data_IF_862412503936
#
_entry.id   IF_862412503936
#
_cell.length_a   1.000
_cell.length_b   1.000
_cell.length_c   1.000
_cell.angle_alpha   90.00
_cell.angle_beta   90.00
_cell.angle_gamma   90.00
#
_symmetry.space_group_name_H-M   'P 1'
#
loop_
_entity.id
_entity.type
_entity.pdbx_description
1 polymer ?
#
# COMPACT_ATOMS: atom_id res chain seq x y z
N UNK A 1 20.13 1.40 -12.10
CA UNK A 1 20.33 0.82 -11.02
C UNK A 1 19.50 2.14 -10.45
N UNK A 2 18.06 2.28 -10.42
CA UNK A 2 17.62 3.56 -9.21
C UNK A 2 18.12 3.55 -7.80
N UNK A 3 19.10 4.56 -7.31
CA UNK A 3 19.09 4.55 -5.68
C UNK A 3 17.73 4.99 -4.84
N UNK A 4 16.90 3.45 -5.08
CA UNK A 4 15.15 3.55 -3.91
C UNK A 4 15.68 3.92 -2.63
N UNK A 5 15.13 4.19 -1.71
CA UNK A 5 15.18 4.80 -0.72
C UNK A 5 15.25 2.95 -0.11
N UNK A 6 16.52 3.43 0.99
CA UNK A 6 16.83 1.76 1.53
C UNK A 6 16.58 1.91 3.32
N UNK A 7 16.09 0.89 3.54
CA UNK A 7 15.91 0.78 5.16
C UNK A 7 16.97 -0.09 5.36
N UNK A 8 17.68 -0.08 6.96
CA UNK A 8 18.58 -0.61 7.09
C UNK A 8 19.02 -0.31 8.79
N UNK A 9 19.04 -1.44 9.53
CA UNK A 9 19.27 -1.46 10.68
C UNK A 9 20.81 -1.91 10.74
N UNK A 10 21.15 -1.38 11.82
CA UNK A 10 22.88 -1.60 11.95
C UNK A 10 23.02 -1.57 13.81
N UNK A 11 23.60 -2.21 14.49
CA UNK A 11 23.65 -2.49 15.98
C UNK A 11 25.31 -3.29 15.90
N UNK A 12 25.39 -2.82 17.40
CA UNK A 12 26.76 -3.22 17.84
C UNK A 12 26.72 -3.78 19.95
N UNK A 13 26.99 -5.16 19.81
CA UNK A 13 26.72 -5.93 20.99
C UNK A 13 27.17 -5.31 22.04
N UNK A 14 26.61 -4.63 23.37
CA UNK A 14 27.21 -4.10 24.42
C UNK A 14 26.71 -5.01 25.73
N UNK A 15 27.77 -4.83 26.67
CA UNK A 15 27.38 -5.50 28.38
C UNK A 15 26.42 -4.50 28.34
N UNK A 16 25.22 -5.25 29.34
CA UNK A 16 24.17 -4.96 30.19
C UNK A 16 24.77 -5.56 31.62
N UNK A 17 25.13 -5.22 32.32
CA UNK A 17 25.29 -6.41 33.70
C UNK A 17 24.37 -5.20 34.25
N UNK A 18 23.18 -4.89 34.37
CA UNK A 18 22.01 -4.77 35.23
C UNK A 18 20.81 -5.09 34.56
N UNK A 19 21.24 -5.44 33.12
CA UNK A 19 20.02 -6.51 33.23
C UNK A 19 19.72 -7.91 33.48
N UNK A 20 18.35 -7.78 34.27
CA UNK A 20 18.02 -9.15 34.85
C UNK A 20 17.25 -9.95 34.14
N UNK A 21 16.70 -9.74 33.11
CA UNK A 21 16.48 -11.38 31.99
C UNK A 21 17.52 -11.48 30.71
N UNK A 22 17.56 -12.51 30.85
CA UNK A 22 18.85 -13.37 30.14
C UNK A 22 18.69 -12.93 28.63
N UNK A 23 17.24 -12.88 28.25
CA UNK A 23 17.51 -12.40 26.72
C UNK A 23 17.54 -11.10 26.52
N UNK A 24 17.40 -9.99 27.37
CA UNK A 24 17.30 -8.81 27.23
C UNK A 24 18.90 -8.60 27.69
N UNK A 25 19.56 -9.54 28.39
CA UNK A 25 21.09 -8.80 29.07
C UNK A 25 21.86 -9.08 27.91
N UNK A 26 21.72 -10.54 27.31
CA UNK A 26 22.69 -11.06 26.03
C UNK A 26 22.65 -10.49 24.97
N UNK A 27 21.14 -9.87 24.22
CA UNK A 27 21.12 -9.35 22.83
C UNK A 27 21.06 -7.30 23.18
N UNK A 28 21.68 -7.12 24.26
CA UNK A 28 22.23 -5.64 24.86
C UNK A 28 22.93 -5.33 23.55
N UNK A 29 22.34 -3.64 22.95
CA UNK A 29 23.21 -3.14 22.20
C UNK A 29 22.78 -1.67 21.53
N UNK A 30 23.61 -0.92 21.32
CA UNK A 30 23.67 0.65 20.48
C UNK A 30 23.19 -0.04 18.91
N UNK A 31 21.88 0.49 18.97
CA UNK A 31 20.55 0.17 17.56
C UNK A 31 20.53 1.68 16.91
N UNK A 32 20.91 1.33 15.26
CA UNK A 32 20.88 2.72 14.58
C UNK A 32 20.16 2.33 13.64
N UNK A 33 18.97 2.78 13.47
CA UNK A 33 17.55 2.41 12.39
C UNK A 33 17.91 3.74 11.31
N UNK A 34 18.14 3.02 10.05
CA UNK A 34 17.85 4.36 8.72
C UNK A 34 16.98 4.13 8.19
N UNK A 35 16.27 5.05 7.07
CA UNK A 35 15.43 4.89 6.11
C UNK A 35 15.54 6.13 5.43
N UNK A 36 15.26 5.77 3.79
CA UNK A 36 15.16 6.94 3.06
C UNK A 36 16.64 8.03 3.21
N UNK A 37 17.56 7.59 3.81
CA UNK A 37 18.61 8.46 3.65
C UNK A 37 18.87 9.18 4.95
N UNK A 38 17.81 9.05 5.99
CA UNK A 38 17.85 9.83 7.21
C UNK A 38 17.80 9.01 8.21
N UNK A 39 18.30 9.40 9.60
CA UNK A 39 18.53 8.84 10.74
C UNK A 39 17.11 8.44 11.36
N UNK A 40 16.16 7.11 11.93
CA UNK A 40 15.20 7.17 12.56
C UNK A 40 15.54 7.42 13.63
N UNK A 41 16.36 6.51 14.47
CA UNK A 41 16.75 6.25 15.70
C UNK A 41 17.26 7.66 16.12
N UNK A 42 17.67 8.80 15.30
CA UNK A 42 17.79 10.34 15.92
C UNK A 42 17.59 10.96 17.54
N UNK A 43 18.21 10.74 18.27
CA UNK A 43 17.80 10.96 19.61
C UNK A 43 18.55 12.06 20.39
N UNK A 44 18.02 12.92 20.83
CA UNK A 44 18.51 14.21 21.74
C UNK A 44 18.47 13.40 23.52
N UNK A 45 19.67 13.53 24.22
CA UNK A 45 19.81 13.34 25.63
C UNK A 45 19.46 14.35 26.31
N UNK A 46 18.28 14.16 26.94
CA UNK A 46 17.93 15.04 27.94
C UNK A 46 18.85 15.81 29.14
N UNK A 47 19.42 15.02 29.98
CA UNK A 47 20.35 15.13 30.54
C UNK A 47 21.80 16.20 30.18
N UNK A 48 21.88 16.02 29.12
CA UNK A 48 23.22 16.25 28.41
C UNK A 48 22.92 17.63 27.34
N UNK A 49 21.74 17.24 26.93
CA UNK A 49 21.48 18.26 25.07
C UNK A 49 22.21 17.86 23.98
N UNK A 50 22.62 16.54 24.62
CA UNK A 50 23.38 16.35 23.22
C UNK A 50 22.57 15.48 22.42
N UNK A 51 23.10 15.06 20.76
CA UNK A 51 22.38 14.21 19.85
C UNK A 51 23.19 13.11 19.49
N UNK A 52 22.59 11.91 19.41
CA UNK A 52 23.03 10.55 19.16
C UNK A 52 22.30 9.96 17.72
N UNK A 53 22.99 9.16 17.47
CA UNK A 53 22.48 8.27 15.91
C UNK A 53 21.31 7.15 16.24
N UNK A 54 21.74 6.78 17.49
CA UNK A 54 22.03 5.26 18.18
C UNK A 54 21.17 5.25 19.30
N UNK A 55 20.42 4.39 19.53
CA UNK A 55 19.66 4.05 21.11
C UNK A 55 20.29 2.67 21.23
N UNK A 56 20.20 2.54 22.84
CA UNK A 56 21.03 1.43 23.49
C UNK A 56 19.55 0.81 24.13
N UNK A 57 19.42 -0.52 23.56
CA UNK A 57 18.65 -1.23 23.95
C UNK A 57 18.76 -2.92 23.55
N UNK A 58 17.95 -3.71 24.58
CA UNK A 58 17.97 -5.19 23.91
C UNK A 58 17.11 -5.11 22.52
N UNK A 59 17.99 -5.73 21.69
CA UNK A 59 17.31 -6.39 20.72
C UNK A 59 15.84 -7.05 20.39
N UNK A 60 16.32 -8.68 21.66
CA UNK A 60 15.34 -9.29 21.83
C UNK A 60 13.67 -9.10 21.06
N UNK A 61 12.96 -7.77 22.12
CA UNK A 61 11.67 -7.18 22.03
C UNK A 61 11.55 -7.07 20.37
N UNK A 62 12.33 -6.24 19.49
CA UNK A 62 12.46 -5.75 18.31
C UNK A 62 12.17 -6.97 17.88
N UNK A 63 13.21 -8.10 17.68
CA UNK A 63 12.96 -9.24 16.87
C UNK A 63 12.15 -9.99 17.29
N UNK A 64 11.46 -10.34 18.38
CA UNK A 64 10.20 -10.83 18.49
C UNK A 64 8.74 -9.98 18.19
N UNK A 65 9.34 -8.99 18.18
CA UNK A 65 7.81 -8.41 17.62
C UNK A 65 7.78 -7.96 16.14
N UNK A 66 9.07 -8.47 15.33
CA UNK A 66 9.19 -8.66 13.95
C UNK A 66 8.58 -10.10 13.68
N UNK A 67 8.77 -11.04 14.17
CA UNK A 67 8.64 -12.32 13.80
C UNK A 67 6.93 -12.30 14.20
N UNK A 68 6.53 -12.11 15.74
CA UNK A 68 4.97 -12.15 15.41
C UNK A 68 4.18 -10.88 14.84
N UNK A 69 5.05 -10.06 14.32
CA UNK A 69 4.59 -9.44 13.14
C UNK A 69 4.24 -9.27 11.55
N UNK A 70 5.63 -10.52 11.44
CA UNK A 70 6.26 -11.04 9.91
C UNK A 70 4.87 -10.65 8.79
N UNK A 71 3.93 -11.78 8.46
CA UNK A 71 3.30 -11.46 7.79
C UNK A 71 2.28 -9.98 7.20
N UNK A 72 1.99 -9.75 8.43
CA UNK A 72 1.28 -8.46 8.71
C UNK A 72 2.08 -7.16 8.30
N UNK A 73 3.29 -7.04 8.04
CA UNK A 73 4.38 -6.06 7.67
C UNK A 73 4.58 -6.02 6.81
N UNK A 74 4.28 -7.32 6.30
CA UNK A 74 4.56 -7.39 4.50
C UNK A 74 3.41 -7.21 4.03
N UNK A 75 2.36 -7.71 4.39
CA UNK A 75 1.46 -8.07 3.66
C UNK A 75 0.13 -7.46 3.64
N UNK A 76 -0.03 -7.25 4.80
CA UNK A 76 -1.37 -5.79 5.12
C UNK A 76 -1.57 -4.85 4.60
N UNK A 77 -2.21 -4.76 3.04
CA UNK A 77 -1.87 -3.42 2.16
C UNK A 77 -3.53 -2.81 2.97
N UNK A 78 -4.42 -2.96 3.93
CA UNK A 78 -5.68 -2.44 4.11
C UNK A 78 -5.02 -0.84 4.98
N UNK A 79 -3.54 -0.64 5.60
CA UNK A 79 -3.30 0.38 6.39
C UNK A 79 -3.03 1.47 4.97
N UNK A 80 -2.56 0.97 4.11
CA UNK A 80 -3.01 1.93 2.59
C UNK A 80 -4.18 2.42 2.47
N UNK A 81 -4.48 3.37 2.68
CA UNK A 81 -5.91 3.73 2.47
C UNK A 81 -6.10 5.45 2.86
N UNK A 82 -7.02 6.11 1.81
CA UNK A 82 -6.48 7.61 1.43
C UNK A 82 -7.26 8.43 2.99
N UNK A 83 -8.18 8.08 3.87
CA UNK A 83 -8.36 8.65 4.99
C UNK A 83 -6.93 8.52 5.94
N UNK A 84 -6.58 7.23 6.28
CA UNK A 84 -5.35 7.21 6.92
C UNK A 84 -4.03 8.09 6.53
N UNK A 85 -4.05 8.20 4.56
CA UNK A 85 -2.69 9.07 4.47
C UNK A 85 -3.07 10.79 5.33
N UNK A 86 -4.28 10.99 4.99
CA UNK A 86 -4.69 12.46 5.21
C UNK A 86 -4.82 12.54 7.28
N UNK A 87 -5.17 11.86 7.48
CA UNK A 87 -5.27 11.85 9.33
C UNK A 87 -3.86 10.64 9.76
N UNK A 88 -3.15 11.07 9.07
CA UNK A 88 -1.82 9.37 9.64
C UNK A 88 -1.24 10.06 11.12
N UNK A 89 -1.04 10.84 11.15
CA UNK A 89 -0.78 11.72 12.17
C UNK A 89 -1.41 11.69 13.54
N UNK A 90 -2.78 11.41 13.38
CA UNK A 90 -3.76 11.25 14.33
C UNK A 90 -4.50 9.63 14.38
N UNK A 91 -4.26 9.04 13.72
CA UNK A 91 -4.62 7.74 13.36
C UNK A 91 -3.75 6.59 13.75
N UNK A 92 -2.50 6.87 13.00
CA UNK A 92 -1.16 5.61 14.07
C UNK A 92 -1.30 6.13 15.41
N UNK A 93 -1.49 6.96 15.86
CA UNK A 93 -1.49 6.83 17.50
C UNK A 93 -3.02 6.30 17.92
N UNK A 94 -3.87 5.83 17.73
CA UNK A 94 -5.35 5.63 18.06
C UNK A 94 -6.06 4.36 17.35
N UNK A 95 -5.83 4.01 16.44
CA UNK A 95 -5.79 3.06 15.29
C UNK A 95 -5.32 1.67 15.46
N UNK A 96 -5.99 0.73 15.76
CA UNK A 96 -5.05 -0.82 16.38
C UNK A 96 -4.42 -1.41 15.48
N UNK A 97 -4.81 -1.28 14.34
CA UNK A 97 -4.15 -1.96 13.36
C UNK A 97 -3.25 -1.30 12.53
N UNK A 98 -3.08 0.24 12.93
CA UNK A 98 -1.88 1.33 12.99
C UNK A 98 -0.72 0.89 14.52
N UNK A 99 -1.28 0.82 15.63
CA UNK A 99 -0.25 0.43 16.83
C UNK A 99 0.35 -0.51 16.45
N UNK A 100 0.08 -1.77 15.70
CA UNK A 100 0.05 -3.21 15.45
C UNK A 100 1.47 -3.12 14.79
N UNK A 101 1.58 -1.97 13.58
CA UNK A 101 2.25 -1.90 13.10
C UNK A 101 3.63 -0.75 13.44
N UNK A 102 3.56 -0.07 14.76
CA UNK A 102 3.92 0.49 14.81
C UNK A 102 5.55 0.31 16.16
N UNK A 103 6.53 1.00 15.91
CA UNK A 103 7.45 0.01 16.89
C UNK A 103 6.80 0.44 18.28
N UNK A 104 6.69 1.66 18.64
CA UNK A 104 6.27 1.73 19.82
C UNK A 104 5.15 0.86 20.49
N UNK A 105 5.17 -0.10 19.67
CA UNK A 105 4.17 -1.17 20.62
C UNK A 105 5.46 -2.59 20.77
N UNK A 106 6.47 -2.38 20.21
CA UNK A 106 7.11 -3.46 20.72
C UNK A 106 7.03 -4.02 21.96
N UNK A 107 6.96 -2.63 23.35
CA UNK A 107 6.94 -2.97 24.78
C UNK A 107 8.16 -3.24 25.64
N UNK A 108 8.66 -4.04 26.55
CA UNK A 108 9.30 -3.99 27.70
C UNK A 108 10.01 -2.91 28.38
N UNK A 109 9.25 -1.73 28.11
CA UNK A 109 9.63 -0.63 28.95
C UNK A 109 10.49 0.39 28.40
N UNK A 110 11.15 -0.55 27.06
CA UNK A 110 12.16 0.25 26.64
C UNK A 110 11.55 1.89 25.43
N UNK A 111 12.57 2.53 25.15
CA UNK A 111 12.06 3.88 24.35
C UNK A 111 12.28 3.45 23.33
N UNK A 112 11.77 2.74 22.48
CA UNK A 112 11.36 2.79 20.74
C UNK A 112 10.80 3.88 20.51
N UNK A 113 11.59 4.04 18.61
CA UNK A 113 10.59 5.30 18.13
C UNK A 113 9.49 5.03 18.04
N UNK A 114 8.44 6.37 17.33
CA UNK A 114 7.64 6.39 16.44
C UNK A 114 7.48 5.97 14.85
N UNK A 115 7.51 4.83 15.02
CA UNK A 115 8.02 3.99 13.73
C UNK A 115 6.95 3.71 12.64
N UNK A 116 6.59 3.82 12.18
CA UNK A 116 5.01 2.61 11.42
C UNK A 116 5.65 2.39 10.28
N UNK A 117 5.41 1.25 9.80
CA UNK A 117 5.29 0.08 8.67
C UNK A 117 4.20 -0.16 8.05
N UNK A 118 3.84 -0.58 6.61
CA UNK A 118 2.85 -0.35 6.51
C UNK A 118 2.87 -1.05 4.73
N UNK A 119 2.52 -2.26 4.32
CA UNK A 119 2.63 -2.88 3.04
C UNK A 119 1.63 -2.26 2.02
N UNK A 120 1.95 -1.66 0.36
CA UNK A 120 1.04 -1.43 -0.33
C UNK A 120 1.96 -2.08 -1.84
N UNK A 121 2.43 -3.46 -1.28
CA UNK A 121 2.40 -4.09 -2.56
C UNK A 121 4.21 -4.56 -2.59
N UNK A 122 4.20 -4.22 -3.98
CA UNK A 122 6.19 -3.49 -4.40
C UNK A 122 6.57 -3.32 -3.42
N UNK A 123 6.04 -1.96 -2.89
CA UNK A 123 6.76 -1.34 -1.95
C UNK A 123 6.18 -1.21 -0.76
N UNK A 124 7.03 -0.80 0.30
CA UNK A 124 6.37 -0.82 1.29
C UNK A 124 6.79 0.70 2.37
N UNK A 125 5.92 1.20 2.54
CA UNK A 125 5.99 2.54 3.33
C UNK A 125 6.59 2.62 4.67
N UNK A 126 7.74 3.45 5.19
CA UNK A 126 7.98 3.64 6.26
C UNK A 126 7.85 5.10 6.99
N UNK A 127 6.87 5.39 7.88
CA UNK A 127 6.36 6.25 8.46
C UNK A 127 7.74 6.71 9.73
N UNK A 128 8.24 7.96 10.03
CA UNK A 128 8.46 7.96 11.32
C UNK A 128 8.56 9.56 11.90
N UNK A 129 7.90 9.86 13.64
CA UNK A 129 7.79 11.12 13.89
C UNK A 129 8.81 11.21 14.95
N UNK A 130 8.93 12.99 15.84
CA UNK A 130 9.68 13.09 16.76
C UNK A 130 8.72 12.59 17.78
N UNK A 131 9.20 11.94 18.73
CA UNK A 131 8.51 11.20 19.79
C UNK A 131 9.04 11.61 20.84
N UNK A 132 8.34 11.53 22.83
CA UNK A 132 8.95 11.12 24.14
C UNK A 132 8.07 10.92 25.02
N UNK A 133 8.00 9.61 25.20
CA UNK A 133 6.75 9.07 26.21
C UNK A 133 6.25 10.55 27.11
N UNK A 134 5.45 10.54 27.24
CA UNK A 134 4.48 11.83 27.80
C UNK A 134 4.33 11.27 29.92
N UNK A 135 4.71 9.71 29.45
CA UNK A 135 4.30 9.29 30.68
C UNK A 135 5.30 7.99 32.00
N UNK A 136 6.46 7.82 30.69
CA UNK A 136 7.42 6.84 30.95
C UNK A 136 8.37 8.34 30.97
N UNK A 137 9.46 8.87 32.25
CA UNK A 137 10.26 9.34 32.23
C UNK A 137 11.57 9.15 31.52
N UNK A 138 11.42 9.02 30.13
CA UNK A 138 12.83 9.07 29.65
C UNK A 138 13.43 10.37 29.68
N UNK A 139 15.21 10.06 29.85
CA UNK A 139 16.22 10.76 29.27
C UNK A 139 16.66 10.94 28.11
N UNK A 140 16.21 10.68 27.30
CA UNK A 140 15.69 10.80 25.64
C UNK A 140 14.41 11.05 25.17
N UNK A 141 14.88 11.81 23.93
CA UNK A 141 13.55 12.22 23.01
C UNK A 141 14.02 11.98 21.73
N UNK A 142 13.32 11.30 21.03
CA UNK A 142 13.19 11.16 19.53
C UNK A 142 12.85 12.30 18.47
N UNK A 143 13.62 12.60 17.75
CA UNK A 143 13.82 14.11 16.69
C UNK A 143 13.95 13.88 15.77
N UNK A 144 14.13 12.82 15.46
CA UNK A 144 13.89 12.10 13.54
C UNK A 144 12.45 12.74 13.05
N UNK A 145 12.29 13.43 11.97
CA UNK A 145 11.05 12.95 10.97
C UNK A 145 11.10 12.43 9.64
N UNK A 146 10.18 11.56 9.36
CA UNK A 146 10.30 11.40 7.45
C UNK A 146 9.33 10.68 7.49
N UNK A 147 9.14 10.29 5.76
CA UNK A 147 8.17 9.44 5.36
C UNK A 147 9.50 8.50 4.21
N UNK A 148 9.55 7.81 3.75
CA UNK A 148 9.63 7.06 2.43
C UNK A 148 9.18 5.79 2.31
N UNK A 149 9.24 5.08 0.80
CA UNK A 149 8.97 4.12 0.32
C UNK A 149 9.81 3.30 -0.32
N UNK A 150 10.08 2.25 0.76
CA UNK A 150 11.44 1.12 0.07
C UNK A 150 11.07 -0.07 -0.61
N UNK A 151 11.78 -0.27 -1.45
CA UNK A 151 11.08 -2.30 -2.02
C UNK A 151 11.22 -2.67 -1.44
N UNK A 152 9.95 -4.15 -0.69
CA UNK A 152 9.49 -4.73 0.00
C UNK A 152 10.04 -5.88 0.57
N UNK A 153 10.59 -6.31 -0.54
CA UNK A 153 10.98 -7.26 -0.99
C UNK A 153 12.77 -6.91 0.14
N UNK A 154 13.81 -5.96 -0.34
CA UNK A 154 15.22 -5.62 0.19
C UNK A 154 14.74 -5.41 1.98
N UNK A 155 12.91 -4.72 2.52
CA UNK A 155 12.83 -4.44 3.47
C UNK A 155 12.36 -6.21 4.50
N UNK A 156 11.97 -7.05 3.32
CA UNK A 156 11.65 -8.30 3.77
C UNK A 156 13.46 -8.33 4.36
N UNK A 157 14.14 -8.68 3.31
CA UNK A 157 15.55 -9.36 3.60
C UNK A 157 16.40 -8.53 4.75
N UNK A 158 16.38 -7.31 5.01
CA UNK A 158 16.89 -6.78 6.16
C UNK A 158 16.22 -7.04 7.89
N UNK A 159 14.68 -7.41 7.55
CA UNK A 159 14.51 -7.13 8.87
C UNK A 159 14.64 -9.05 9.17
N UNK A 160 14.69 -10.09 8.24
CA UNK A 160 15.12 -11.50 8.22
C UNK A 160 16.86 -11.32 9.20
N UNK A 161 17.19 -10.72 8.20
CA UNK A 161 18.67 -10.99 8.38
C UNK A 161 19.21 -10.07 9.85
N UNK A 162 18.17 -9.00 10.70
CA UNK A 162 18.01 -8.62 11.70
C UNK A 162 17.51 -9.84 13.08
N UNK A 163 16.70 -10.59 12.47
CA UNK A 163 15.88 -11.60 13.24
C UNK A 163 16.69 -12.55 13.75
N UNK A 164 17.38 -13.15 12.33
CA UNK A 164 18.24 -14.25 11.94
C UNK A 164 19.76 -14.06 12.96
N UNK A 165 20.16 -12.40 13.02
CA UNK A 165 21.28 -12.23 14.58
C UNK A 165 21.51 -12.28 15.56
N UNK A 166 19.83 -11.84 15.90
CA UNK A 166 19.18 -11.93 17.29
C UNK A 166 18.94 -13.13 17.81
N UNK A 167 18.23 -14.22 16.72
CA UNK A 167 18.50 -15.60 16.98
C UNK A 167 20.02 -16.23 17.54
N UNK A 168 21.01 -16.04 16.62
CA UNK A 168 22.38 -16.81 16.62
C UNK A 168 22.66 -16.71 17.68
N UNK A 169 22.80 -14.77 18.47
CA UNK A 169 23.04 -14.35 19.48
C UNK A 169 22.59 -15.16 20.55
N UNK A 170 21.17 -15.16 20.78
CA UNK A 170 20.64 -15.90 21.87
C UNK A 170 21.70 -17.47 22.20
N UNK A 171 21.47 -18.11 20.55
CA UNK A 171 22.28 -19.44 20.73
C UNK A 171 23.81 -19.37 21.38
N UNK A 172 24.54 -18.83 21.10
CA UNK A 172 25.80 -18.71 21.03
C UNK A 172 26.19 -18.13 23.08
N UNK A 173 24.92 -17.31 23.24
CA UNK A 173 25.13 -17.36 24.79
C UNK A 173 23.97 -18.45 25.64
N UNK A 174 23.49 -19.33 24.81
CA UNK A 174 22.63 -20.28 25.64
C UNK A 174 21.23 -20.07 26.00
N UNK A 175 21.04 -19.39 25.58
CA UNK A 175 19.37 -18.58 25.88
C UNK A 175 19.12 -19.65 24.30
N UNK A 176 17.97 -20.22 24.99
CA UNK A 176 17.19 -21.40 23.91
C UNK A 176 15.64 -21.43 23.93
N UNK A 177 15.11 -22.12 23.33
CA UNK A 177 13.47 -21.94 23.45
C UNK A 177 12.82 -20.62 23.74
N UNK A 178 13.22 -19.60 23.30
CA UNK A 178 12.49 -18.20 23.44
C UNK A 178 11.28 -18.39 22.42
N UNK A 179 10.14 -17.42 23.05
CA UNK A 179 9.14 -17.08 22.03
C UNK A 179 9.43 -16.64 20.27
N UNK A 180 10.50 -15.92 20.32
CA UNK A 180 11.17 -15.48 19.20
C UNK A 180 11.68 -16.77 18.24
N UNK A 181 12.38 -17.54 19.10
CA UNK A 181 12.78 -19.17 18.08
C UNK A 181 12.19 -19.87 17.53
N UNK A 182 10.93 -19.76 18.35
CA UNK A 182 9.64 -20.55 18.13
C UNK A 182 9.06 -19.95 17.00
N UNK A 183 8.33 -18.98 16.69
CA UNK A 183 7.41 -18.38 16.34
C UNK A 183 8.48 -18.07 14.75
N UNK A 184 9.91 -17.79 14.95
CA UNK A 184 10.56 -17.70 13.84
C UNK A 184 11.24 -19.10 12.93
N UNK A 185 10.99 -19.97 13.90
CA UNK A 185 11.35 -21.75 13.05
C UNK A 185 9.77 -21.94 12.05
N UNK A 186 8.70 -21.19 13.00
CA UNK A 186 7.17 -21.56 12.10
C UNK A 186 6.97 -20.91 11.24
N UNK A 187 7.54 -19.50 11.12
CA UNK A 187 7.74 -18.33 9.83
C UNK A 187 8.90 -19.28 8.82
N UNK A 188 9.98 -19.71 8.85
CA UNK A 188 10.96 -19.89 8.08
C UNK A 188 10.96 -20.97 7.60
N UNK A 189 9.94 -21.92 8.51
CA UNK A 189 9.42 -23.65 8.41
C UNK A 189 7.97 -23.31 7.43
N UNK A 190 7.33 -22.98 7.05
CA UNK A 190 6.17 -22.71 6.61
C UNK A 190 6.41 -23.57 5.20
N UNK A 191 5.49 -24.33 4.63
CA UNK A 191 5.78 -24.49 3.19
C UNK A 191 5.12 -23.85 1.74
N UNK A 192 5.20 -23.79 0.47
CA UNK A 192 4.14 -22.90 0.16
C UNK A 192 3.09 -22.52 0.47
N UNK A 193 1.57 -23.53 0.58
CA UNK A 193 0.57 -24.10 1.30
C UNK A 193 -0.10 -22.71 1.79
N UNK A 194 0.72 -23.30 3.09
CA UNK A 194 1.10 -22.55 4.39
C UNK A 194 1.61 -20.79 4.13
N UNK A 195 2.60 -20.69 3.72
CA UNK A 195 2.41 -19.15 3.06
C UNK A 195 1.29 -18.36 2.25
N UNK A 196 0.82 -19.30 1.40
CA UNK A 196 -0.10 -18.72 0.47
C UNK A 196 -1.55 -18.55 1.75
N UNK A 197 -1.65 -19.40 2.75
CA UNK A 197 -2.82 -18.93 3.71
C UNK A 197 -2.36 -17.72 4.68
N UNK A 198 -1.16 -17.67 5.13
CA UNK A 198 -0.48 -16.64 5.84
C UNK A 198 -1.04 -15.12 5.18
N UNK A 199 -0.65 -15.24 4.10
CA UNK A 199 -0.73 -14.12 2.98
C UNK A 199 -1.59 -13.76 2.78
N UNK A 200 -2.90 -14.42 2.90
CA UNK A 200 -4.03 -14.74 2.60
C UNK A 200 -4.98 -13.75 3.40
N UNK A 201 -4.59 -14.49 4.83
CA UNK A 201 -5.02 -14.10 6.37
C UNK A 201 -4.27 -12.59 7.14
N UNK A 202 -2.86 -12.48 6.33
CA UNK A 202 -2.22 -10.82 6.87
C UNK A 202 -3.13 -9.96 5.62
N UNK A 203 -3.50 -10.06 4.70
CA UNK A 203 -3.69 -9.23 3.61
C UNK A 203 -5.55 -9.11 4.19
N UNK A 204 -6.48 -10.20 4.89
CA UNK A 204 -7.29 -9.81 5.63
C UNK A 204 -7.19 -8.65 7.28
N UNK A 205 -6.26 -8.39 7.68
CA UNK A 205 -5.49 -7.74 8.76
C UNK A 205 -5.35 -8.83 9.83
N UNK A 206 -5.39 -10.22 9.52
CA UNK A 206 -5.47 -11.00 10.92
C UNK A 206 -4.21 -11.93 10.68
N UNK A 207 -4.15 -11.87 12.25
CA UNK A 207 -2.57 -12.83 12.52
C UNK A 207 -2.46 -14.64 11.99
N UNK A 208 -1.75 -14.58 11.18
CA UNK A 208 -2.09 -16.29 10.73
C UNK A 208 -2.29 -17.29 11.64
N UNK A 209 -1.24 -17.28 12.85
CA UNK A 209 -1.70 -18.29 13.73
C UNK A 209 -1.92 -18.03 15.33
N UNK A 210 -2.62 -17.17 14.80
CA UNK A 210 -3.77 -16.83 16.19
C UNK A 210 -5.24 -16.54 15.84
N UNK A 211 -5.33 -15.31 15.20
CA UNK A 211 -6.69 -14.92 15.03
C UNK A 211 -7.14 -15.30 13.46
N UNK A 212 -6.36 -15.63 12.84
CA UNK A 212 -7.02 -16.37 11.45
C UNK A 212 -7.38 -17.76 11.68
N UNK A 213 -7.03 -17.95 12.91
CA UNK A 213 -6.97 -19.79 12.96
C UNK A 213 -8.90 -19.95 12.86
N UNK A 214 -9.70 -18.84 13.73
CA UNK A 214 -10.93 -19.20 13.88
C UNK A 214 -11.72 -19.06 12.23
N UNK A 215 -11.06 -18.73 11.48
CA UNK A 215 -11.37 -18.13 10.18
C UNK A 215 -10.98 -18.83 9.10
N UNK A 216 -10.36 -19.97 9.61
CA UNK A 216 -9.46 -20.53 8.61
C UNK A 216 -10.07 -21.53 7.24
N UNK A 217 -11.28 -22.16 7.43
CA UNK A 217 -11.87 -22.96 6.62
C UNK A 217 -12.67 -21.30 5.31
N UNK A 218 -12.56 -20.47 5.96
CA UNK A 218 -13.59 -19.46 4.94
C UNK A 218 -12.18 -19.04 3.83
N UNK A 219 -11.42 -19.19 4.60
CA UNK A 219 -9.79 -18.34 3.73
C UNK A 219 -9.55 -19.36 2.89
N UNK A 220 -9.51 -20.99 3.42
CA UNK A 220 -9.05 -21.61 2.54
C UNK A 220 -10.04 -21.53 1.14
N UNK A 221 -11.65 -21.60 1.77
CA UNK A 221 -12.55 -21.45 0.56
C UNK A 221 -12.24 -20.55 -0.50
N UNK A 222 -11.79 -19.18 -0.22
CA UNK A 222 -11.30 -18.56 -1.07
C UNK A 222 -10.68 -18.56 -1.68
N UNK A 223 -9.80 -18.81 -1.13
CA UNK A 223 -8.35 -19.28 -2.07
C UNK A 223 -8.86 -20.69 -3.01
N UNK A 224 -9.71 -21.06 -2.98
CA UNK A 224 -10.44 -21.99 -4.01
C UNK A 224 -11.13 -21.72 -4.79
N UNK A 225 -11.88 -20.89 -4.18
CA UNK A 225 -13.05 -20.23 -5.17
C UNK A 225 -12.46 -19.19 -6.30
N UNK A 226 -11.95 -18.12 -5.50
CA UNK A 226 -11.93 -17.00 -6.77
C UNK A 226 -10.22 -17.61 -6.58
N UNK A 227 -9.99 -16.91 -8.53
CA UNK A 227 -8.86 -17.15 -9.45
C UNK A 227 -7.74 -16.04 -8.68
N UNK A 228 -6.32 -16.90 -8.37
CA UNK A 228 -5.15 -16.30 -7.89
C UNK A 228 -5.34 -14.57 -8.69
N UNK A 229 -5.21 -14.25 -9.92
CA UNK A 229 -4.79 -12.84 -10.28
C UNK A 229 -5.68 -12.04 -8.66
N UNK A 230 -6.78 -12.52 -8.98
CA UNK A 230 -7.78 -11.31 -8.02
C UNK A 230 -7.85 -12.25 -6.55
N UNK A 231 -7.19 -12.69 -6.26
CA UNK A 231 -7.09 -13.55 -4.47
C UNK A 231 -6.62 -12.45 -3.71
N UNK A 232 -5.21 -11.20 -4.55
CA UNK A 232 -5.29 -10.54 -3.29
C UNK A 232 -6.02 -8.91 -3.56
N UNK A 233 -6.45 -8.83 -4.43
CA UNK A 233 -7.15 -7.62 -4.45
C UNK A 233 -8.66 -8.47 -3.73
N UNK A 234 -9.15 -8.99 -3.79
CA UNK A 234 -10.68 -9.56 -2.90
C UNK A 234 -10.16 -9.64 -1.34
N UNK A 235 -8.65 -10.36 -1.00
CA UNK A 235 -8.55 -10.50 0.61
C UNK A 235 -8.19 -8.83 1.26
N UNK A 236 -7.92 -8.06 0.24
CA UNK A 236 -7.54 -6.25 0.79
C UNK A 236 -9.36 -5.92 1.14
N UNK A 237 -9.81 -6.01 0.36
CA UNK A 237 -10.73 -5.63 0.37
C UNK A 237 -12.50 -6.12 1.13
N UNK A 238 -12.33 -7.20 1.10
CA UNK A 238 -13.70 -8.16 1.96
C UNK A 238 -12.95 -8.15 3.63
N UNK A 239 -14.56 -7.68 4.45
CA UNK A 239 -14.56 -7.95 5.25
C UNK A 239 -14.79 -9.52 5.63
N UNK A 240 -14.13 -9.88 6.62
CA UNK A 240 -14.26 -11.45 7.01
C UNK A 240 -15.36 -12.20 7.03
N UNK A 241 -16.36 -11.04 7.36
CA UNK A 241 -17.84 -11.48 7.98
C UNK A 241 -18.49 -11.77 7.25
N UNK A 242 -18.30 -11.24 5.87
CA UNK A 242 -19.00 -11.09 5.07
C UNK A 242 -18.60 -11.93 3.62
N UNK A 243 -17.68 -12.88 3.92
CA UNK A 243 -17.26 -14.05 3.05
C UNK A 243 -17.96 -14.51 2.18
N UNK A 244 -19.20 -15.71 2.36
CA UNK A 244 -20.34 -15.87 2.23
C UNK A 244 -21.20 -15.15 1.02
N UNK A 245 -21.24 -14.23 1.13
CA UNK A 245 -21.94 -13.05 0.42
C UNK A 245 -20.83 -12.09 -0.88
N UNK A 246 -19.48 -12.65 -0.09
CA UNK A 246 -18.66 -12.06 -1.38
C UNK A 246 -18.51 -13.04 -2.49
N UNK A 247 -18.13 -14.04 -2.24
CA UNK A 247 -17.72 -15.32 -3.00
C UNK A 247 -19.20 -15.71 -3.86
N UNK A 248 -20.51 -15.62 -3.44
CA UNK A 248 -21.92 -15.68 -4.24
C UNK A 248 -21.94 -14.33 -5.70
N UNK A 249 -21.16 -13.16 -4.78
CA UNK A 249 -21.50 -12.24 -5.60
C UNK A 249 -19.68 -11.96 -6.60
N UNK A 250 -18.87 -12.44 -6.70
CA UNK A 250 -17.38 -12.55 -7.41
C UNK A 250 -17.94 -13.60 -8.25
N UNK A 251 -18.76 -14.66 -7.69
CA UNK A 251 -19.48 -15.94 -8.62
C UNK A 251 -20.40 -15.84 -10.16
N UNK A 252 -21.50 -14.55 -9.05
CA UNK A 252 -22.28 -14.18 -10.12
C UNK A 252 -21.56 -13.18 -11.34
N UNK A 253 -20.30 -12.48 -10.55
CA UNK A 253 -19.98 -11.39 -11.54
C UNK A 253 -18.86 -12.12 -12.65
N UNK A 254 -18.33 -13.44 -12.62
CA UNK A 254 -17.75 -14.46 -13.27
C UNK A 254 -18.70 -15.03 -14.60
N UNK A 255 -19.38 -15.30 -14.18
CA UNK A 255 -20.65 -15.73 -14.77
C UNK A 255 -21.37 -14.42 -15.85
N UNK A 256 -21.55 -13.72 -15.76
CA UNK A 256 -22.08 -12.24 -16.01
C UNK A 256 -21.23 -11.75 -17.33
N UNK A 257 -20.21 -11.84 -16.44
CA UNK A 257 -18.97 -11.48 -17.77
C UNK A 257 -18.73 -12.34 -19.26
N UNK A 258 -18.76 -13.45 -18.66
CA UNK A 258 -18.91 -14.72 -19.86
C UNK A 258 -19.84 -14.96 -20.72
N UNK A 259 -21.13 -14.31 -20.61
CA UNK A 259 -22.01 -14.49 -21.32
C UNK A 259 -22.92 -13.25 -22.15
N UNK A 260 -21.75 -12.63 -22.46
CA UNK A 260 -22.75 -11.45 -22.98
C UNK A 260 -21.47 -11.16 -24.94
N UNK A 261 -22.79 -10.82 -25.66
CA UNK A 261 -22.87 -10.37 -26.95
C UNK A 261 -22.53 -9.63 -27.62
N UNK A 262 -22.23 -8.90 -26.92
CA UNK A 262 -21.98 -6.74 -27.78
C UNK A 262 -20.51 -6.86 -27.77
N UNK A 263 -20.11 -5.92 -28.74
CA UNK A 263 -18.65 -6.07 -28.71
C UNK A 263 -18.50 -4.50 -28.58
N UNK A 264 -17.45 -3.69 -27.92
CA UNK A 264 -17.58 -2.25 -27.13
C UNK A 264 -17.51 -1.44 -28.56
N UNK A 265 -17.37 -0.07 -28.49
CA UNK A 265 -17.47 0.82 -29.54
C UNK A 265 -16.50 1.15 -29.89
N UNK A 266 -15.27 1.32 -28.92
CA UNK A 266 -13.67 1.56 -29.00
C UNK A 266 -12.70 0.57 -28.76
N UNK A 267 -11.83 0.18 -29.67
CA UNK A 267 -10.57 -0.99 -29.48
C UNK A 267 -9.26 -0.69 -28.63
N UNK A 268 -9.15 -1.01 -27.35
CA UNK A 268 -7.66 -1.10 -26.46
C UNK A 268 -6.55 -1.37 -26.93
N UNK A 269 -6.76 -2.28 -28.23
CA UNK A 269 -5.14 -2.64 -28.41
C UNK A 269 -3.78 -1.47 -28.81
N UNK A 270 -4.69 -0.08 -29.55
CA UNK A 270 -3.43 1.05 -29.71
C UNK A 270 -3.56 1.14 -28.33
N UNK A 271 -3.90 1.80 -27.23
CA UNK A 271 -3.92 1.66 -26.19
C UNK A 271 -2.88 1.14 -25.56
N UNK A 272 -3.31 -0.34 -25.48
CA UNK A 272 -2.07 -1.33 -25.09
C UNK A 272 -0.81 -1.21 -25.28
N UNK A 273 -1.03 -1.24 -26.72
CA UNK A 273 0.53 -0.94 -27.61
C UNK A 273 0.76 0.43 -27.19
N UNK A 274 0.80 1.12 -26.78
CA UNK A 274 1.45 3.05 -26.67
C UNK A 274 1.66 2.52 -24.75
N UNK A 275 1.08 1.82 -23.95
CA UNK A 275 1.50 1.28 -22.52
C UNK A 275 2.79 0.81 -22.70
N UNK A 276 2.79 -0.43 -23.14
CA UNK A 276 3.52 -1.55 -23.43
C UNK A 276 4.28 -0.96 -24.23
N UNK A 277 5.16 -0.01 -24.78
CA UNK A 277 6.10 0.93 -25.26
C UNK A 277 6.78 1.51 -24.49
N UNK A 278 5.65 2.56 -23.85
CA UNK A 278 5.65 3.19 -22.74
C UNK A 278 6.90 2.62 -21.34
N UNK A 279 6.23 1.29 -20.80
CA UNK A 279 6.88 0.91 -20.02
C UNK A 279 8.59 0.39 -20.46
N UNK A 280 8.54 -0.60 -21.52
CA UNK A 280 9.82 -0.76 -21.95
C UNK A 280 11.18 -0.07 -21.54
N UNK A 281 10.49 1.40 -21.85
CA UNK A 281 12.02 2.79 -21.77
C UNK A 281 11.64 3.63 -20.90
N UNK A 282 11.14 3.06 -19.89
CA UNK A 282 11.74 4.37 -18.50
C UNK A 282 12.08 3.32 -16.85
N UNK A 283 12.75 3.38 -16.30
CA UNK A 283 13.61 3.41 -14.78
C UNK A 283 12.36 3.87 -13.80
N UNK A 284 12.46 2.69 -12.81
CA UNK A 284 11.20 2.92 -11.55
C UNK A 284 10.98 4.21 -11.54
N UNK A 285 9.80 4.67 -11.88
CA UNK A 285 8.70 5.53 -11.30
C UNK A 285 8.41 5.53 -9.74
N UNK A 286 7.45 6.33 -9.07
CA UNK A 286 6.81 6.41 -8.35
C UNK A 286 5.55 5.87 -8.69
N UNK A 287 4.26 4.87 -8.34
CA UNK A 287 3.52 4.81 -8.80
C UNK A 287 2.57 5.46 -9.00
N UNK A 288 2.20 6.37 -8.88
CA UNK A 288 1.48 7.63 -9.63
C UNK A 288 2.03 8.28 -10.45
N UNK A 289 3.20 8.65 -11.15
CA UNK A 289 4.17 9.03 -12.26
C UNK A 289 4.10 7.98 -13.13
N UNK A 290 4.11 7.03 -12.76
CA UNK A 290 4.02 5.82 -14.05
C UNK A 290 2.62 6.30 -14.32
N UNK A 291 1.39 5.80 -13.89
CA UNK A 291 0.27 6.35 -14.16
C UNK A 291 -0.05 7.16 -15.08
N UNK A 292 0.68 8.71 -14.29
CA UNK A 292 0.25 9.83 -15.57
C UNK A 292 0.99 9.31 -16.38
N UNK A 293 2.22 8.97 -16.43
CA UNK A 293 2.77 8.66 -17.92
C UNK A 293 2.25 7.76 -18.81
N UNK A 294 1.63 7.11 -18.54
CA UNK A 294 1.04 5.81 -19.37
C UNK A 294 -0.42 6.63 -19.76
N UNK A 295 -1.32 7.87 -18.86
CA UNK A 295 -2.15 8.09 -19.46
C UNK A 295 -2.01 8.57 -20.88
N UNK A 296 -0.56 9.69 -20.29
CA UNK A 296 -0.22 10.58 -21.57
C UNK A 296 0.09 9.79 -23.30
N UNK A 297 0.34 8.40 -22.79
CA UNK A 297 0.74 7.45 -24.27
C UNK A 297 -1.04 7.29 -24.45
N UNK A 298 -1.83 7.17 -23.47
CA UNK A 298 -3.51 6.57 -24.04
C UNK A 298 -3.85 7.42 -24.89
N UNK A 299 -3.53 9.21 -24.41
CA UNK A 299 -4.02 10.02 -25.08
C UNK A 299 -3.55 10.43 -26.68
N UNK A 300 -2.38 10.13 -26.74
CA UNK A 300 -2.20 10.22 -27.72
C UNK A 300 -1.96 9.01 -28.84
N UNK A 301 -2.12 7.70 -28.03
CA UNK A 301 -2.91 6.48 -28.79
C UNK A 301 -4.89 6.76 -29.05
N UNK A 302 -5.13 7.96 -28.67
CA UNK A 302 -6.52 8.07 -29.22
C UNK A 302 -5.95 9.50 -29.96
N UNK A 303 -5.19 10.13 -30.24
CA UNK A 303 -5.37 11.23 -30.77
C UNK A 303 -5.59 12.63 -29.97
N UNK A 304 -5.62 12.74 -28.99
CA UNK A 304 -6.40 13.49 -27.60
C UNK A 304 -5.08 14.62 -28.05
N UNK A 305 -5.94 16.04 -27.71
CA UNK A 305 -5.05 17.29 -27.47
C UNK A 305 -5.31 17.18 -26.05
N UNK A 306 -4.37 18.34 -25.13
CA UNK A 306 -5.13 18.30 -23.62
C UNK A 306 -6.36 19.11 -23.15
N UNK A 307 -7.20 19.24 -24.26
CA UNK A 307 -8.30 20.51 -23.61
C UNK A 307 -9.77 19.20 -24.30
N UNK A 308 -9.21 17.97 -24.82
CA UNK A 308 -10.46 17.40 -25.61
C UNK A 308 -10.64 16.27 -24.56
N UNK A 309 -11.87 15.86 -24.56
CA UNK A 309 -12.33 14.99 -23.50
C UNK A 309 -12.01 13.64 -23.76
N UNK A 310 -11.84 12.72 -22.80
CA UNK A 310 -11.72 11.11 -23.02
C UNK A 310 -12.68 10.56 -22.38
N UNK A 311 -13.69 9.42 -23.52
CA UNK A 311 -14.82 8.92 -23.00
C UNK A 311 -14.85 7.56 -22.58
N UNK A 312 -14.44 7.28 -21.51
CA UNK A 312 -14.08 5.67 -21.26
C UNK A 312 -15.07 4.54 -21.22
N UNK A 313 -16.51 5.28 -21.51
CA UNK A 313 -17.09 4.40 -21.44
C UNK A 313 -17.37 3.67 -23.11
N UNK A 314 -16.46 4.26 -24.04
CA UNK A 314 -16.44 3.50 -25.48
C UNK A 314 -15.84 2.36 -25.56
N UNK A 315 -15.19 2.09 -24.15
CA UNK A 315 -14.20 1.10 -24.17
C UNK A 315 -15.10 -0.38 -23.62
N UNK A 316 -16.12 0.09 -22.36
CA UNK A 316 -16.62 -0.84 -21.90
C UNK A 316 -18.18 -1.04 -22.21
N UNK A 317 -18.72 -2.54 -22.05
CA UNK A 317 -20.08 -2.56 -21.84
C UNK A 317 -19.84 -2.93 -20.37
N UNK A 318 -21.12 -1.93 -19.79
CA UNK A 318 -21.34 -2.00 -18.77
C UNK A 318 -22.30 -2.24 -17.80
N UNK A 319 -22.17 -3.59 -16.63
CA UNK A 319 -23.96 -3.89 -16.01
C UNK A 319 -23.43 -3.31 -14.58
N UNK A 320 -24.34 -3.61 -13.58
CA UNK A 320 -24.71 -3.47 -12.80
C UNK A 320 -25.01 -4.52 -11.65
N UNK A 321 -24.12 -4.97 -11.12
CA UNK A 321 -24.59 -6.15 -9.73
C UNK A 321 -23.95 -5.83 -8.08
N UNK A 322 -25.17 -5.54 -7.54
CA UNK A 322 -24.63 -4.56 -6.11
C UNK A 322 -23.10 -5.57 -5.90
N UNK A 323 -22.62 -4.97 -4.80
CA UNK A 323 -21.62 -5.59 -3.95
C UNK A 323 -21.81 -5.57 -2.77
N UNK A 324 -21.47 -6.73 -1.80
CA UNK A 324 -21.49 -6.48 -0.39
C UNK A 324 -20.85 -5.83 -0.29
N UNK A 325 -19.73 -5.41 -0.53
CA UNK A 325 -18.41 -4.57 0.14
C UNK A 325 -18.45 -3.60 -0.44
N UNK A 326 -18.12 -2.03 0.04
CA UNK A 326 -17.71 -1.05 -0.51
C UNK A 326 -16.59 -0.69 -0.70
N UNK A 327 -15.89 -1.99 -0.80
CA UNK A 327 -14.13 -2.08 -0.70
C UNK A 327 -14.02 -2.20 -2.52
N UNK A 328 -15.23 -2.77 -2.86
CA UNK A 328 -15.19 -3.25 -4.28
C UNK A 328 -16.24 -2.83 -5.35
N UNK A 329 -15.58 -2.02 -5.67
CA UNK A 329 -16.14 -0.62 -6.59
C UNK A 329 -16.27 -1.62 -8.04
N UNK A 330 -15.52 -2.67 -8.72
CA UNK A 330 -16.23 -3.16 -10.05
C UNK A 330 -15.47 -4.36 -10.09
N UNK A 331 -15.77 -4.98 -11.22
CA UNK A 331 -15.16 -6.29 -11.68
C UNK A 331 -15.23 -6.68 -13.07
N UNK A 332 -14.17 -6.91 -13.46
CA UNK A 332 -14.20 -6.53 -14.96
C UNK A 332 -13.31 -7.61 -15.98
N UNK A 333 -13.70 -8.18 -16.85
CA UNK A 333 -13.18 -8.63 -17.73
C UNK A 333 -12.34 -7.80 -19.51
N UNK A 334 -11.39 -8.52 -19.94
CA UNK A 334 -10.66 -7.84 -20.72
C UNK A 334 -11.07 -8.76 -21.96
N UNK A 335 -11.52 -8.86 -23.45
CA UNK A 335 -11.77 -9.49 -24.42
C UNK A 335 -10.24 -9.36 -25.80
N UNK A 336 -9.73 -8.10 -25.48
CA UNK A 336 -8.84 -8.00 -26.25
C UNK A 336 -8.94 -6.82 -27.43
N UNK A 337 -10.38 -6.27 -27.51
CA UNK A 337 -10.73 -5.36 -28.40
C UNK A 337 -11.65 -4.39 -27.39
N UNK A 338 -11.82 -4.91 -26.13
CA UNK A 338 -12.62 -3.99 -25.46
C UNK A 338 -12.76 -4.68 -23.80
N UNK A 339 -13.71 -4.07 -23.12
CA UNK A 339 -13.72 -4.82 -22.08
C UNK A 339 -15.55 -5.21 -21.47
N UNK A 340 -15.91 -5.86 -20.44
CA UNK A 340 -16.89 -6.33 -19.57
C UNK A 340 -16.64 -5.65 -17.62
N UNK A 341 -17.56 -4.51 -17.90
CA UNK A 341 -17.22 -4.58 -16.65
C UNK A 341 -18.79 -4.08 -15.21
N UNK A 342 -18.77 -5.24 -14.59
CA UNK A 342 -20.19 -4.76 -13.68
C UNK A 342 -19.12 -3.71 -12.41
N UNK A 343 -19.93 -2.99 -12.35
CA UNK A 343 -20.09 -2.22 -11.19
C UNK A 343 -20.66 -2.41 -10.08
N UNK A 344 -20.33 -2.66 -8.99
CA UNK A 344 -20.67 -3.07 -8.09
C UNK A 344 -21.25 -1.84 -6.58
N UNK A 345 -20.74 -0.73 -6.88
CA UNK A 345 -21.38 0.19 -5.92
C UNK A 345 -22.48 0.66 -6.41
N UNK A 346 -23.51 1.48 -6.34
CA UNK A 346 -24.14 2.48 -6.98
C UNK A 346 -22.97 3.99 -7.32
N UNK A 347 -22.77 4.12 -8.44
CA UNK A 347 -22.47 5.40 -8.28
C UNK A 347 -23.86 6.45 -8.47
N UNK A 348 -23.55 7.31 -7.55
CA UNK A 348 -24.24 8.57 -7.74
C UNK A 348 -24.47 9.67 -8.68
N UNK A 349 -23.46 9.39 -9.21
CA UNK A 349 -23.52 10.33 -10.56
C UNK A 349 -22.90 9.70 -11.52
N UNK A 350 -22.66 10.19 -12.70
CA UNK A 350 -22.30 10.22 -13.98
C UNK A 350 -20.60 10.21 -14.24
N UNK A 351 -19.92 11.53 -13.68
CA UNK A 351 -18.45 11.76 -12.93
C UNK A 351 -17.69 10.58 -12.32
N UNK A 352 -18.39 10.49 -11.07
CA UNK A 352 -17.77 8.85 -10.67
C UNK A 352 -17.64 8.15 -11.24
N UNK A 353 -18.83 7.85 -12.12
CA UNK A 353 -18.75 6.53 -12.97
C UNK A 353 -17.42 6.62 -14.27
N UNK A 354 -17.48 7.93 -14.53
CA UNK A 354 -16.01 8.02 -15.52
C UNK A 354 -14.64 7.62 -14.85
N UNK A 355 -14.80 8.22 -13.90
CA UNK A 355 -13.47 7.46 -13.06
C UNK A 355 -13.27 6.32 -12.66
N UNK A 356 -14.19 5.56 -12.33
CA UNK A 356 -14.32 4.19 -11.88
C UNK A 356 -13.73 3.54 -13.57
N UNK A 357 -14.67 3.96 -14.80
CA UNK A 357 -14.36 3.71 -16.12
C UNK A 357 -12.91 4.03 -16.56
N UNK A 358 -12.60 5.18 -16.51
CA UNK A 358 -10.81 5.32 -16.23
C UNK A 358 -9.73 4.63 -15.63
N UNK A 359 -10.03 4.04 -14.46
CA UNK A 359 -9.26 2.76 -13.72
C UNK A 359 -9.66 1.67 -14.55
N UNK A 360 -10.51 1.41 -14.60
CA UNK A 360 -11.05 -0.14 -15.41
C UNK A 360 -9.98 -0.11 -16.51
N UNK A 361 -10.29 0.86 -17.35
CA UNK A 361 -9.15 0.38 -18.28
C UNK A 361 -7.97 0.97 -18.11
N UNK A 362 -7.51 1.09 -16.96
CA UNK A 362 -5.93 0.98 -17.00
C UNK A 362 -6.09 -0.61 -17.06
N UNK A 363 -6.54 -1.35 -16.02
CA UNK A 363 -6.44 -2.54 -15.49
C UNK A 363 -6.36 -3.61 -16.93
N UNK A 364 -7.37 -3.06 -17.89
CA UNK A 364 -7.50 -3.85 -19.25
C UNK A 364 -6.59 -3.54 -20.12
N UNK A 365 -5.79 -2.33 -20.19
CA UNK A 365 -4.69 -2.53 -21.13
C UNK A 365 -3.33 -2.68 -20.74
N UNK A 366 -3.39 -2.55 -19.67
CA UNK A 366 -1.99 -2.38 -18.61
C UNK A 366 -1.36 -4.15 -17.92
N UNK A 367 -2.69 -4.80 -17.77
CA UNK A 367 -2.03 -6.07 -17.02
C UNK A 367 -2.38 -7.30 -18.05
N UNK A 368 -1.45 -8.37 -18.04
CA UNK A 368 -1.73 -9.59 -19.11
C UNK A 368 -3.17 -10.37 -18.74
N UNK A 369 -3.40 -10.15 -17.05
CA UNK A 369 -4.57 -10.32 -16.83
C UNK A 369 -5.65 -10.46 -17.26
N UNK A 370 -6.75 -11.64 -17.55
CA UNK A 370 -7.64 -11.39 -18.78
C UNK A 370 -9.16 -11.15 -17.65
N UNK A 371 -9.06 -11.00 -16.25
CA UNK A 371 -9.82 -10.24 -15.30
C UNK A 371 -9.13 -9.84 -14.14
N UNK A 372 -9.70 -8.77 -13.55
CA UNK A 372 -9.64 -7.74 -12.35
C UNK A 372 -10.54 -7.17 -11.45
N UNK A 373 -10.26 -6.80 -10.54
CA UNK A 373 -10.65 -5.99 -9.43
C UNK A 373 -11.05 -4.48 -9.40
N UNK A 374 -11.53 -3.48 -9.34
CA UNK A 374 -11.12 -2.04 -9.17
C UNK A 374 -11.96 -2.61 -7.86
N UNK A 375 -10.39 -2.32 -6.82
CA UNK A 375 -11.03 -1.55 -5.27
C UNK A 375 -10.61 -0.39 -4.95
N UNK A 376 -11.19 -0.12 -3.82
CA UNK A 376 -10.91 0.93 -3.41
C UNK A 376 -9.42 1.33 -1.96
N UNK A 377 -8.82 0.18 -2.32
CA UNK A 377 -7.13 -0.15 -1.56
C UNK A 377 -6.16 0.60 -2.08
N UNK A 378 -5.47 0.96 -1.42
CA UNK A 378 -4.05 2.30 -1.95
C UNK A 378 -2.78 1.21 -2.22
N UNK A 379 -2.98 0.00 -2.67
CA UNK A 379 -1.67 -0.46 -2.93
C UNK A 379 -1.07 0.32 -4.23
N UNK A 380 0.38 -0.03 -4.88
CA UNK A 380 0.89 0.15 -6.14
C UNK A 380 0.30 0.32 -6.86
N UNK A 381 -0.27 -0.67 -7.36
CA UNK A 381 -1.25 -1.08 -8.20
C UNK A 381 -2.69 -0.18 -8.57
N UNK A 382 -3.23 -0.09 -7.55
CA UNK A 382 -4.31 1.09 -7.22
C UNK A 382 -3.78 2.83 -7.33
N UNK A 383 -2.67 3.22 -7.07
CA UNK A 383 -2.05 4.40 -7.26
C UNK A 383 -1.59 4.72 -8.63
N UNK A 384 -1.16 3.57 -9.27
CA UNK A 384 -1.28 3.61 -10.83
C UNK A 384 -2.30 3.99 -11.35
N UNK A 385 -3.20 3.14 -11.51
CA UNK A 385 -4.57 3.36 -11.79
C UNK A 385 -5.42 4.38 -12.05
N UNK A 386 -5.45 4.72 -10.18
CA UNK A 386 -5.97 6.12 -10.22
C UNK A 386 -5.21 7.43 -10.79
N UNK A 387 -4.10 7.15 -11.00
CA UNK A 387 -2.99 8.83 -11.05
C UNK A 387 -3.49 8.59 -12.55
N UNK A 388 -3.90 7.14 -13.49
CA UNK A 388 -3.87 7.22 -15.02
C UNK A 388 -4.68 7.58 -15.11
N UNK A 389 -5.88 7.28 -14.42
CA UNK A 389 -7.54 7.60 -14.75
C UNK A 389 -8.11 9.25 -14.36
N UNK A 390 -7.24 9.83 -13.41
CA UNK A 390 -7.20 11.15 -13.44
C UNK A 390 -6.22 11.91 -14.55
N UNK A 391 -4.96 11.69 -14.82
CA UNK A 391 -4.25 11.85 -15.97
C UNK A 391 -5.19 11.85 -17.44
N UNK A 392 -5.56 10.55 -17.21
CA UNK A 392 -6.37 10.41 -18.74
C UNK A 392 -7.65 11.45 -19.20
N UNK A 393 -8.58 11.57 -18.48
CA UNK A 393 -9.80 12.39 -18.26
C UNK A 393 -9.57 13.94 -17.36
N UNK A 394 -8.87 14.30 -17.06
CA UNK A 394 -8.35 15.78 -16.77
C UNK A 394 -6.64 15.92 -16.91
N UNK A 395 -6.29 16.01 -17.90
CA UNK A 395 -4.47 15.89 -17.82
C UNK A 395 -4.55 17.17 -17.12
N UNK A 396 -3.43 17.26 -16.30
CA UNK A 396 -2.68 18.77 -15.95
C UNK A 396 -2.23 19.58 -17.07
N UNK A 397 -1.90 19.38 -18.24
CA UNK A 397 -1.45 20.64 -19.07
C UNK A 397 -3.07 21.18 -19.60
N UNK A 398 -3.68 20.51 -19.96
CA UNK A 398 -5.19 20.87 -19.96
C UNK A 398 -5.96 22.01 -19.06
N UNK A 399 -5.22 21.35 -17.66
CA UNK A 399 -6.16 22.03 -16.77
C UNK A 399 -5.34 23.64 -16.62
N UNK A 400 -4.28 23.19 -16.99
CA UNK A 400 -3.64 24.68 -16.95
C UNK A 400 -3.59 25.58 -17.71
N UNK A 401 -4.20 25.59 -18.83
CA UNK A 401 -4.32 25.89 -20.18
C UNK A 401 -5.93 26.48 -19.98
N UNK A 402 -6.42 25.90 -18.95
CA UNK A 402 -7.87 26.48 -18.87
C UNK A 402 -8.02 27.45 -17.54
N UNK A 403 -7.07 27.30 -16.95
CA UNK A 403 -7.04 27.88 -15.72
C UNK A 403 -7.00 29.14 -15.97
N UNK A 404 -6.17 29.17 -17.14
CA UNK A 404 -5.30 30.73 -17.35
C UNK A 404 -4.55 31.73 -16.68
N UNK A 405 -4.36 31.39 -15.45
CA UNK A 405 -3.77 32.14 -14.16
C UNK A 405 -2.81 31.05 -13.32
N UNK A 406 -2.48 31.70 -12.32
CA UNK A 406 -1.24 30.88 -11.66
C UNK A 406 -2.54 29.52 -10.78
N UNK A 407 -1.74 28.13 -10.88
CA UNK A 407 -2.75 27.25 -10.19
C UNK A 407 -2.61 27.46 -8.71
N UNK A 408 -1.81 28.10 -8.14
CA UNK A 408 -1.94 28.42 -6.54
C UNK A 408 -2.53 29.82 -6.46
N UNK A 409 -3.62 30.25 -7.04
CA UNK A 409 -4.46 31.72 -7.32
C UNK A 409 -5.80 30.61 -7.76
N UNK A 410 -6.10 29.67 -7.95
CA UNK A 410 -6.96 28.98 -8.74
C UNK A 410 -8.05 28.78 -7.44
N UNK A 411 -9.83 30.31 -7.79
CA UNK A 411 -10.75 29.54 -7.17
C UNK A 411 -11.79 28.75 -7.13
N UNK A 412 -12.87 28.84 -6.16
CA UNK A 412 -13.40 27.24 -6.56
C UNK A 412 -14.45 27.48 -7.84
N UNK A 413 -14.89 28.52 -8.09
CA UNK A 413 -15.53 29.04 -9.51
C UNK A 413 -14.76 28.64 -10.61
N UNK A 414 -13.24 28.82 -10.48
CA UNK A 414 -12.29 28.24 -11.85
C UNK A 414 -12.61 26.44 -11.61
N UNK A 415 -12.20 26.03 -10.50
CA UNK A 415 -11.75 24.25 -10.64
C UNK A 415 -13.22 23.98 -10.64
N UNK A 416 -14.48 24.30 -10.48
CA UNK A 416 -15.75 23.95 -11.05
C UNK A 416 -15.98 23.99 -12.62
N UNK A 417 -15.73 25.15 -12.98
CA UNK A 417 -15.53 25.22 -14.37
C UNK A 417 -14.84 23.94 -15.06
N UNK A 418 -13.45 24.31 -14.45
CA UNK A 418 -12.70 22.86 -15.17
C UNK A 418 -13.38 21.52 -15.27
N UNK A 419 -13.71 21.75 -13.78
CA UNK A 419 -14.82 20.11 -13.42
C UNK A 419 -15.49 19.95 -14.66
N UNK A 420 -16.30 20.47 -14.64
CA UNK A 420 -17.69 20.85 -15.78
C UNK A 420 -17.08 20.73 -17.13
N UNK A 421 -15.82 21.70 -17.75
CA UNK A 421 -15.04 21.28 -18.94
C UNK A 421 -14.92 19.49 -19.21
N UNK A 422 -13.84 18.98 -18.13
CA UNK A 422 -13.58 17.74 -18.41
C UNK A 422 -14.83 16.39 -18.16
N UNK A 423 -15.84 17.08 -17.34
CA UNK A 423 -16.95 16.08 -16.75
C UNK A 423 -16.50 15.22 -15.68
N UNK A 424 -15.71 15.61 -14.88
CA UNK A 424 -15.19 15.27 -13.34
C UNK A 424 -15.44 15.48 -12.13
N UNK A 425 -15.16 15.10 -11.61
CA UNK A 425 -15.70 15.95 -9.80
C UNK A 425 -14.46 17.15 -9.34
N UNK A 426 -14.48 18.18 -8.90
CA UNK A 426 -14.24 18.94 -8.38
C UNK A 426 -12.66 18.57 -7.50
N UNK A 427 -13.07 17.84 -6.80
CA UNK A 427 -12.28 16.78 -6.16
C UNK A 427 -10.95 16.32 -6.91
N UNK A 428 -11.46 15.78 -8.12
CA UNK A 428 -10.31 15.74 -8.88
C UNK A 428 -9.61 16.59 -9.27
N UNK A 429 -9.80 17.66 -10.15
CA UNK A 429 -9.06 18.52 -10.31
C UNK A 429 -8.58 19.16 -9.31
N UNK A 430 -8.68 19.53 -8.09
CA UNK A 430 -8.05 20.21 -6.93
C UNK A 430 -6.91 19.01 -6.69
N UNK A 431 -6.96 18.16 -6.40
CA UNK A 431 -5.78 17.03 -6.94
C UNK A 431 -4.86 16.92 -7.30
N UNK A 432 -5.25 16.82 -9.22
CA UNK A 432 -4.27 17.36 -10.15
C UNK A 432 -3.59 18.30 -10.30
N UNK A 433 -4.05 19.62 -9.58
CA UNK A 433 -3.42 20.82 -9.32
C UNK A 433 -2.51 20.69 -8.42
N UNK A 434 -2.87 20.04 -6.85
CA UNK A 434 -1.92 19.87 -6.27
C UNK A 434 -0.74 18.86 -6.42
N UNK A 435 -0.98 17.91 -6.94
CA UNK A 435 -0.17 16.65 -7.51
C UNK A 435 0.94 17.03 -8.41
N UNK A 436 0.63 17.30 -9.62
CA UNK A 436 1.43 17.80 -10.54
C UNK A 436 1.72 19.68 -10.94
N UNK A 437 0.69 20.24 -10.50
CA UNK A 437 0.73 21.75 -10.94
C UNK A 437 1.54 22.26 -9.62
N UNK A 438 1.62 22.48 -8.38
CA UNK A 438 1.93 22.73 -7.08
C UNK A 438 3.46 22.17 -6.92
N UNK A 439 3.53 20.87 -6.83
CA UNK A 439 4.64 19.86 -6.63
C UNK A 439 5.59 20.10 -8.21
N UNK A 440 5.59 20.65 -8.96
CA UNK A 440 6.64 20.98 -9.86
C UNK A 440 7.19 22.58 -10.26
N UNK A 441 6.85 23.43 -9.02
CA UNK A 441 7.02 24.65 -8.85
C UNK A 441 8.74 24.24 -7.82
#
# INVERSE_FOLDING_TARGET
MGTGAKFSMSWEWESASGMKLDEHRVTWARLEISAGGETVTRIEDLDSGSSRRSVFVPLYPLAEWISFNWWILLHNSRLSRPDAVANFDRLRLVDPGYKRNNFRSIGDGFAWPDLVIYSAGAHTNISWRPYSSPVARWKIRYIGAGDCSVDSQDLRTELARFVDSVIVRLEECGVRGTALQNEWESITGADPEEEQYCRAAARLGLDPYSEAAKHESEILRVAEEVPEALLGDFMDAVDISRTPESLDWISRCMRAVDVSASEPLADVRSIRSALTARRASVSPFKPWESGWAQARAARGAASLGPLQRFSPGDYFEVSEIPSPEDRIQAFGKNSGQGGKLIVGAPQGNARTRNFLLGRALWHSVAEPENRFLVTNSYTDRQKTERAFAAELLAPASGIAELLKKDPWAASLDDIDEVAEHFQVSSVLIKHQIENQLMSAG
#
